data_IF_109064362897
#
_entry.id   IF_109064362897
#
_cell.length_a   1.000
_cell.length_b   1.000
_cell.length_c   1.000
_cell.angle_alpha   90.00
_cell.angle_beta   90.00
_cell.angle_gamma   90.00
#
_symmetry.space_group_name_H-M   'P 1'
#
loop_
_entity.id
_entity.type
_entity.pdbx_description
1 polymer ?
#
# COMPACT_ATOMS: atom_id res chain seq x y z
N UNK A 1 11.23 16.47 -7.98
CA UNK A 1 10.54 16.38 -6.78
C UNK A 1 10.13 14.79 -6.48
N UNK A 2 11.21 14.66 -5.46
CA UNK A 2 11.66 13.75 -5.03
C UNK A 2 10.53 13.13 -4.19
N UNK A 3 9.57 11.94 -4.01
CA UNK A 3 8.57 11.09 -3.32
C UNK A 3 9.01 11.14 -2.17
N UNK A 4 8.43 11.84 -0.88
CA UNK A 4 8.84 11.64 0.52
C UNK A 4 8.94 10.17 1.01
N UNK A 5 8.17 9.34 0.36
CA UNK A 5 8.29 7.67 1.01
C UNK A 5 8.86 6.86 -0.38
N UNK A 6 9.38 5.37 0.23
CA UNK A 6 9.52 4.00 -0.91
C UNK A 6 8.14 3.60 -1.14
N UNK A 7 8.42 3.22 -2.59
CA UNK A 7 7.40 2.75 -3.25
C UNK A 7 7.37 1.28 -3.67
N UNK A 8 6.18 0.66 -3.22
CA UNK A 8 6.22 -0.86 -3.35
C UNK A 8 5.19 -1.19 -4.44
N UNK A 9 5.51 -1.68 -5.72
CA UNK A 9 4.63 -2.38 -6.16
C UNK A 9 4.11 -3.53 -6.35
N UNK A 10 2.98 -3.77 -6.11
CA UNK A 10 2.26 -5.00 -6.08
C UNK A 10 1.49 -5.40 -7.22
N UNK A 11 1.32 -6.76 -8.08
CA UNK A 11 0.39 -7.55 -8.60
C UNK A 11 -0.58 -8.10 -8.30
N UNK A 12 -0.16 -8.28 -6.69
CA UNK A 12 -1.36 -9.75 -6.03
C UNK A 12 -1.08 -9.26 -4.78
N UNK A 13 -2.21 -9.92 -3.42
CA UNK A 13 -2.67 -9.11 -2.25
C UNK A 13 -1.45 -9.86 -1.25
N UNK A 14 -1.26 -11.10 -1.92
CA UNK A 14 -0.30 -12.23 -1.47
C UNK A 14 1.62 -11.48 -1.36
N UNK A 15 2.01 -10.39 -2.40
CA UNK A 15 2.64 -9.43 -2.50
C UNK A 15 2.96 -8.66 -0.98
N UNK A 16 1.57 -7.54 -1.10
CA UNK A 16 1.40 -6.72 0.18
C UNK A 16 1.58 -7.74 1.60
N UNK A 17 1.16 -8.93 1.44
CA UNK A 17 1.52 -9.60 2.45
C UNK A 17 2.79 -10.10 2.82
N UNK A 18 3.66 -10.42 1.66
CA UNK A 18 5.22 -11.01 2.28
C UNK A 18 5.76 -9.62 2.45
N UNK A 19 5.48 -8.62 1.74
CA UNK A 19 5.94 -7.75 2.15
C UNK A 19 5.90 -7.02 3.40
N UNK A 20 5.04 -6.75 3.64
CA UNK A 20 4.41 -6.56 5.31
C UNK A 20 4.96 -7.24 6.40
N UNK A 21 4.94 -8.70 6.25
CA UNK A 21 5.54 -9.89 7.11
C UNK A 21 7.08 -9.29 7.30
N UNK A 22 7.57 -8.41 6.65
CA UNK A 22 8.85 -8.25 6.51
C UNK A 22 9.55 -6.86 7.13
N UNK A 23 8.32 -6.07 6.97
CA UNK A 23 8.56 -4.78 7.29
C UNK A 23 7.69 -3.96 7.79
N UNK A 24 6.69 -4.89 8.59
CA UNK A 24 5.36 -4.07 9.29
C UNK A 24 6.48 -3.75 10.91
N UNK A 25 7.31 -3.91 11.13
CA UNK A 25 7.57 -3.28 12.07
C UNK A 25 8.54 -2.08 12.27
N UNK A 26 8.82 -1.72 10.99
CA UNK A 26 9.26 -0.40 10.59
C UNK A 26 8.22 0.56 11.00
N UNK A 27 8.86 2.49 11.40
CA UNK A 27 8.20 3.22 11.51
C UNK A 27 8.06 4.25 10.21
N UNK A 28 8.12 3.64 9.19
CA UNK A 28 7.94 4.73 8.03
C UNK A 28 7.03 4.16 7.22
N UNK A 29 6.63 5.31 6.29
CA UNK A 29 5.30 5.29 5.79
C UNK A 29 5.55 4.71 4.34
N UNK A 30 5.26 4.40 3.55
CA UNK A 30 5.64 3.60 2.11
C UNK A 30 4.21 4.45 1.21
N UNK A 31 4.82 4.23 -0.41
CA UNK A 31 3.47 4.25 -1.46
C UNK A 31 3.75 3.44 -1.85
N UNK A 32 2.14 2.67 -1.61
CA UNK A 32 1.91 1.20 -2.77
C UNK A 32 1.18 1.46 -3.84
N UNK A 33 2.36 1.37 -5.03
CA UNK A 33 1.90 1.28 -6.16
C UNK A 33 0.65 -0.01 -6.78
N UNK A 34 -0.43 0.42 -7.51
CA UNK A 34 -1.76 -0.68 -7.31
C UNK A 34 -1.72 -0.02 -9.01
N UNK A 35 -1.80 -1.12 -9.52
CA UNK A 35 -2.60 -1.01 -11.25
C UNK A 35 -4.17 -1.36 -11.25
N UNK A 36 -4.85 -0.28 -12.02
CA UNK A 36 -5.76 0.22 -12.00
C UNK A 36 -6.81 -0.93 -12.89
N UNK A 37 -8.26 -1.53 -12.80
CA UNK A 37 -8.52 -2.28 -12.91
C UNK A 37 -8.20 -2.15 -14.94
N UNK A 38 -8.30 -1.34 -15.15
CA UNK A 38 -8.48 -0.50 -17.08
C UNK A 38 -7.30 -0.97 -17.56
N UNK A 39 -6.18 -1.50 -16.65
CA UNK A 39 -4.70 -1.09 -17.13
C UNK A 39 -4.39 -2.46 -18.18
N UNK A 40 -5.01 -3.74 -18.33
CA UNK A 40 -4.86 -5.18 -18.37
C UNK A 40 -3.80 -5.74 -17.29
N UNK A 41 -3.26 -5.08 -16.37
CA UNK A 41 -2.54 -6.29 -15.71
C UNK A 41 -3.46 -6.69 -14.35
N UNK A 42 -2.84 -7.65 -13.13
CA UNK A 42 -3.47 -7.91 -12.13
C UNK A 42 -3.82 -6.71 -11.25
N UNK A 43 -4.67 -6.82 -10.81
CA UNK A 43 -5.59 -5.43 -10.15
C UNK A 43 -5.88 -6.01 -8.52
N UNK A 44 -5.67 -5.45 -7.86
CA UNK A 44 -5.32 -5.54 -6.11
C UNK A 44 -6.61 -4.66 -5.79
N UNK A 45 -7.44 -5.33 -5.17
CA UNK A 45 -9.17 -4.21 -4.70
C UNK A 45 -8.41 -3.54 -3.46
N UNK A 46 -8.99 -2.45 -3.10
CA UNK A 46 -8.68 -1.76 -2.00
C UNK A 46 -9.12 -2.65 -0.71
N UNK A 47 -9.90 -3.27 -0.72
CA UNK A 47 -10.49 -3.99 0.35
C UNK A 47 -9.72 -5.08 0.50
N UNK A 48 -8.87 -5.50 -0.15
CA UNK A 48 -7.40 -7.04 0.08
C UNK A 48 -6.46 -6.06 0.42
N UNK A 49 -6.36 -4.62 -0.06
CA UNK A 49 -5.13 -3.87 0.35
C UNK A 49 -5.40 -3.81 1.99
N UNK A 50 -6.81 -3.15 2.44
CA UNK A 50 -6.82 -2.75 3.66
C UNK A 50 -7.07 -4.18 4.63
N UNK A 51 -7.71 -5.02 4.27
CA UNK A 51 -7.24 -6.32 4.73
C UNK A 51 -6.07 -6.27 5.38
N UNK A 52 -5.14 -6.68 4.11
CA UNK A 52 -3.63 -6.87 5.04
C UNK A 52 -2.98 -6.22 5.31
N UNK A 53 -3.10 -4.40 5.36
CA UNK A 53 -2.75 -3.81 6.38
C UNK A 53 -3.18 -3.82 7.72
N UNK A 54 -4.50 -3.73 7.68
CA UNK A 54 -4.98 -4.76 9.39
C UNK A 54 -4.33 -5.84 9.80
N UNK A 55 -4.07 -6.48 9.19
CA UNK A 55 -3.83 -8.24 9.76
C UNK A 55 -2.37 -7.55 11.02
N UNK A 56 -1.31 -6.45 9.67
CA UNK A 56 0.18 -6.21 10.17
C UNK A 56 0.11 -4.98 11.03
N UNK A 57 -1.24 -4.54 10.88
CA UNK A 57 -1.40 -3.14 12.44
C UNK A 57 -0.77 -2.01 11.92
N UNK A 58 -1.57 -2.01 10.17
CA UNK A 58 -0.76 -1.14 9.56
C UNK A 58 -1.99 -0.47 9.12
N UNK A 59 -2.17 0.74 8.35
CA UNK A 59 -3.44 1.65 7.82
C UNK A 59 -3.26 2.19 6.85
N UNK A 60 -4.14 2.33 6.01
CA UNK A 60 -4.00 3.37 4.23
C UNK A 60 -4.45 4.59 4.73
N UNK A 61 -3.87 5.59 4.52
CA UNK A 61 -4.16 7.20 4.62
C UNK A 61 -4.93 7.79 2.83
N UNK A 62 -4.03 7.91 2.25
CA UNK A 62 -4.35 8.61 1.26
C UNK A 62 -4.29 8.04 -0.51
N UNK A 63 -4.92 8.06 -1.08
CA UNK A 63 -5.01 7.33 -2.68
C UNK A 63 -3.98 8.49 -3.20
N UNK A 64 -3.40 8.73 -3.90
CA UNK A 64 -2.84 9.40 -4.91
C UNK A 64 -2.66 8.99 -6.42
N UNK A 65 -2.70 9.62 -7.13
CA UNK A 65 -2.43 9.32 -8.73
C UNK A 65 -0.75 9.61 -8.80
N UNK A 66 -0.50 8.54 -9.71
CA UNK A 66 0.84 7.71 -10.31
C UNK A 66 0.32 8.17 -11.91
N UNK A 67 -0.36 7.69 -12.87
CA UNK A 67 0.05 7.58 -13.98
C UNK A 67 -1.40 7.25 -14.91
N UNK A 68 -1.87 7.07 -16.24
CA UNK A 68 -3.14 6.69 -16.18
C UNK A 68 -3.08 5.11 -16.11
N UNK A 69 -2.18 4.27 -15.90
CA UNK A 69 -2.56 2.78 -15.59
C UNK A 69 -2.80 2.49 -14.14
N UNK A 70 -1.94 3.70 -13.52
CA UNK A 70 -1.81 3.05 -11.88
C UNK A 70 -1.87 4.26 -10.68
N UNK A 71 -2.33 3.57 -9.83
CA UNK A 71 -2.81 4.40 -8.87
C UNK A 71 -1.49 3.95 -7.74
N UNK A 72 -1.66 5.32 -7.02
CA UNK A 72 -0.91 5.02 -5.62
C UNK A 72 -1.63 5.42 -3.92
N UNK A 73 -1.18 4.27 -3.27
CA UNK A 73 -2.07 4.00 -2.00
C UNK A 73 -0.63 4.51 -0.59
N UNK A 74 -1.31 5.36 0.15
CA UNK A 74 0.02 5.66 1.68
C UNK A 74 -0.43 4.64 2.35
N UNK A 75 0.41 3.68 2.87
CA UNK A 75 0.36 3.01 3.82
C UNK A 75 1.18 3.51 4.99
N UNK A 76 1.04 3.17 6.51
CA UNK A 76 1.57 3.35 7.36
C UNK A 76 1.53 2.56 8.38
N UNK A 77 2.18 2.15 9.19
CA UNK A 77 1.95 1.62 10.34
C UNK A 77 1.49 2.05 11.24
N UNK A 78 -0.25 1.88 12.25
CA UNK A 78 -1.01 2.62 13.04
C UNK A 78 -0.27 2.91 14.16
N UNK A 79 -0.32 3.90 14.13
CA UNK A 79 0.18 4.81 15.57
C UNK A 79 -0.77 4.55 16.42
N UNK A 80 -0.11 3.73 17.84
CA UNK A 80 -0.34 3.35 19.11
C UNK A 80 -1.06 4.99 19.63
N UNK A 81 -1.24 5.99 19.66
CA UNK A 81 -1.53 6.87 20.24
C UNK A 81 -2.50 7.86 19.83
N UNK A 82 -3.27 6.72 18.76
CA UNK A 82 -4.77 7.22 18.04
C UNK A 82 -5.82 6.81 19.02
N UNK A 83 -6.76 7.41 20.18
CA UNK A 83 -7.22 7.05 20.96
C UNK A 83 -8.87 8.23 21.08
#
# INVERSE_FOLDING_TARGET
>A
MTREYPQVTIEFAAELRSWLSENHAESGSVWLVIWKKDSGHPHVTYDEIVDQCLCFGWVDSLPAKLDARRSLLRISPRNPRSS
#
